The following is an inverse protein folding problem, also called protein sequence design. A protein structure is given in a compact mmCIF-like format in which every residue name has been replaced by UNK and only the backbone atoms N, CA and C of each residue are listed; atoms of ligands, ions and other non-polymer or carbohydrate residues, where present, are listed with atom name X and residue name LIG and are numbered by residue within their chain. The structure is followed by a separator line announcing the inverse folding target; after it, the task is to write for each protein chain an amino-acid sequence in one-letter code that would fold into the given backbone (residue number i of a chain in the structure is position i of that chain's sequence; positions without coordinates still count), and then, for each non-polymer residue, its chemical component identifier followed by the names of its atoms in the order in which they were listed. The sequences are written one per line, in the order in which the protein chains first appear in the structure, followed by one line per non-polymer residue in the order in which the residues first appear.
data_IF_768022028516
#
_entry.id   IF_768022028516
#
_cell.length_a   1.000
_cell.length_b   1.000
_cell.length_c   1.000
_cell.angle_alpha   90.00
_cell.angle_beta   90.00
_cell.angle_gamma   90.00
#
_symmetry.space_group_name_H-M   'P 1'
#
loop_
_entity.id
_entity.type
_entity.pdbx_description
1 polymer ?
#
# COMPACT_ATOMS: atom_id res chain seq x y z
N UNK A 1 -2.14 5.11 -15.77
CA UNK A 1 -2.77 4.22 -15.35
C UNK A 1 -1.02 4.03 -14.69
N UNK A 2 -0.66 3.51 -13.41
CA UNK A 2 0.89 4.20 -12.58
C UNK A 2 1.48 2.62 -12.99
N UNK A 3 2.53 2.69 -13.17
CA UNK A 3 3.36 1.50 -13.49
C UNK A 3 4.83 0.97 -12.76
N UNK A 4 5.09 -0.04 -12.22
CA UNK A 4 6.48 0.10 -11.43
C UNK A 4 7.62 0.86 -12.06
N UNK A 5 7.57 1.08 -12.84
CA UNK A 5 9.31 2.44 -13.84
C UNK A 5 8.29 3.61 -12.74
N UNK A 6 7.45 4.25 -13.12
CA UNK A 6 7.39 5.27 -12.13
C UNK A 6 7.73 5.27 -10.74
N UNK A 7 7.13 4.01 -9.53
CA UNK A 7 8.06 3.85 -8.27
C UNK A 7 9.75 3.80 -8.00
N UNK A 8 10.09 3.46 -9.64
CA UNK A 8 11.73 3.07 -9.53
C UNK A 8 12.14 4.97 -9.82
N UNK A 9 11.39 5.82 -10.32
CA UNK A 9 11.70 7.16 -10.23
C UNK A 9 11.84 8.41 -9.65
N UNK A 10 11.51 7.95 -8.49
CA UNK A 10 10.89 8.66 -7.11
C UNK A 10 9.41 8.90 -7.27
N UNK A 11 8.42 8.38 -7.91
CA UNK A 11 7.30 8.83 -8.05
C UNK A 11 5.99 8.83 -6.57
N UNK A 12 6.09 9.66 -6.10
CA UNK A 12 4.81 9.27 -4.56
C UNK A 12 4.18 8.07 -5.43
N UNK A 13 3.87 7.48 -4.59
CA UNK A 13 2.60 6.06 -5.00
C UNK A 13 1.18 6.71 -5.09
N UNK A 14 0.42 6.01 -5.53
CA UNK A 14 -1.21 6.49 -5.85
C UNK A 14 -1.88 6.91 -4.64
N UNK A 15 -2.16 8.47 -3.59
CA UNK A 15 -2.69 8.67 -3.02
C UNK A 15 -4.58 8.14 -2.85
N UNK A 16 -4.68 7.78 -1.47
CA UNK A 16 -5.86 7.76 -1.11
C UNK A 16 -6.59 8.62 -1.44
N UNK A 17 -8.07 8.70 -1.77
CA UNK A 17 -9.25 10.01 -1.84
C UNK A 17 -9.14 10.12 -0.38
N UNK A 18 -8.73 11.80 -0.21
CA UNK A 18 -8.64 12.63 1.16
C UNK A 18 -7.52 12.03 1.86
N UNK A 19 -6.58 11.22 1.26
CA UNK A 19 -4.69 10.76 2.17
C UNK A 19 -4.50 11.91 2.20
N UNK A 20 -3.54 12.44 3.34
CA UNK A 20 -2.50 13.78 3.75
C UNK A 20 -1.43 13.33 2.31
N UNK A 21 -1.29 13.85 1.18
CA UNK A 21 -0.29 13.47 -0.04
C UNK A 21 1.09 13.82 0.78
N UNK A 22 1.70 14.76 2.12
CA UNK A 22 2.57 14.88 2.55
C UNK A 22 3.17 13.34 3.61
N UNK A 23 2.06 12.43 3.74
CA UNK A 23 2.31 11.59 4.85
C UNK A 23 2.24 11.75 6.02
N UNK A 24 2.95 10.81 7.47
CA UNK A 24 2.89 11.10 8.88
C UNK A 24 4.60 10.24 8.72
N UNK A 25 4.58 10.65 9.89
CA UNK A 25 5.85 9.03 10.75
C UNK A 25 5.29 8.35 11.12
N UNK A 26 5.57 7.56 11.44
CA UNK A 26 5.11 5.84 12.29
C UNK A 26 4.73 6.48 13.57
N UNK A 27 5.80 7.06 14.36
CA UNK A 27 5.85 7.83 15.67
C UNK A 27 4.51 8.73 15.87
N UNK A 28 4.01 9.17 14.91
CA UNK A 28 2.55 10.52 14.89
C UNK A 28 1.55 9.50 13.79
N UNK A 29 1.01 7.99 13.89
CA UNK A 29 0.26 7.11 13.68
C UNK A 29 -0.92 6.44 14.73
N UNK A 30 -2.05 6.98 14.99
CA UNK A 30 -2.91 6.31 15.88
C UNK A 30 -3.17 4.79 15.53
N UNK A 31 -3.75 3.91 16.04
CA UNK A 31 -3.79 2.22 16.21
C UNK A 31 -4.56 2.05 14.86
N UNK A 32 -5.74 2.52 14.56
CA UNK A 32 -6.23 2.42 13.21
C UNK A 32 -5.86 3.39 11.91
N UNK A 33 -4.77 3.50 11.88
CA UNK A 33 -4.47 4.50 10.49
C UNK A 33 -3.68 3.77 9.35
N UNK A 34 -3.48 3.76 8.34
CA UNK A 34 -2.88 3.26 7.25
C UNK A 34 -1.81 3.34 7.30
N UNK A 35 -0.81 1.85 7.09
CA UNK A 35 0.54 2.01 7.45
C UNK A 35 1.14 1.78 6.41
N UNK A 36 0.32 2.36 4.82
CA UNK A 36 1.06 2.01 3.74
C UNK A 36 2.16 3.27 3.29
N UNK A 37 3.34 2.50 2.80
CA UNK A 37 4.41 3.88 2.86
C UNK A 37 4.33 4.79 1.34
N UNK A 38 4.56 6.22 1.96
CA UNK A 38 4.43 6.85 0.33
C UNK A 38 5.90 7.18 0.29
N UNK A 39 6.67 7.84 1.12
CA UNK A 39 7.87 8.43 0.71
C UNK A 39 8.80 8.61 1.85
N UNK A 40 10.06 8.65 1.47
CA UNK A 40 11.33 8.55 2.71
C UNK A 40 11.96 6.97 2.77
N UNK A 41 13.05 7.10 3.56
CA UNK A 41 13.29 5.59 3.64
C UNK A 41 14.42 5.99 5.45
N UNK A 42 13.66 4.23 6.11
CA UNK A 42 14.02 3.57 7.21
C UNK A 42 13.16 4.73 7.85
N UNK A 43 13.57 5.05 9.06
CA UNK A 43 12.94 5.94 10.04
C UNK A 43 12.24 7.31 9.60
N UNK A 44 12.44 7.68 8.48
CA UNK A 44 12.11 9.08 8.08
C UNK A 44 10.96 9.09 6.79
N UNK A 45 10.39 7.26 6.77
CA UNK A 45 9.21 6.91 6.07
C UNK A 45 7.98 7.35 6.52
N UNK A 46 7.57 8.05 5.43
CA UNK A 46 6.02 8.84 5.74
C UNK A 46 5.04 7.79 5.45
N UNK A 47 3.76 7.67 6.10
CA UNK A 47 2.79 6.75 5.66
C UNK A 47 1.57 7.58 5.02
N UNK A 48 0.45 6.89 4.78
CA UNK A 48 -0.75 7.33 4.30
C UNK A 48 -1.74 7.83 5.50
N UNK A 49 -1.71 7.19 6.50
CA UNK A 49 -2.65 7.77 8.02
C UNK A 49 -3.80 7.97 7.51
N UNK A 50 -3.83 7.23 6.67
CA UNK A 50 -5.92 6.77 6.09
C UNK A 50 -6.61 6.57 7.46
N UNK A 51 -7.84 6.60 8.18
CA UNK A 51 -8.25 5.74 9.06
C UNK A 51 -8.47 4.64 8.16
N UNK A 52 -8.42 3.54 9.25
CA UNK A 52 -8.87 1.98 8.56
C UNK A 52 -10.01 1.59 9.34
N UNK A 53 -10.97 0.96 9.07
CA UNK A 53 -12.28 0.39 10.53
C UNK A 53 -11.90 -0.46 10.85
N UNK A 54 -12.25 -0.62 12.36
CA UNK A 54 -11.47 -1.40 13.49
C UNK A 54 -11.88 -2.91 12.70
N UNK A 55 -13.52 -2.72 12.13
CA UNK A 55 -13.59 -4.39 11.58
C UNK A 55 -12.69 -4.39 10.35
N UNK A 56 -11.78 -3.57 9.51
CA UNK A 56 -11.30 -3.84 8.52
C UNK A 56 -9.34 -4.09 8.92
N UNK A 57 -8.92 -3.47 10.51
CA UNK A 57 -7.63 -3.59 10.79
C UNK A 57 -7.23 -4.65 11.79
N UNK A 58 -6.90 -5.95 10.91
CA UNK A 58 -6.32 -6.75 11.61
C UNK A 58 -4.29 -6.84 11.28
N UNK A 59 -3.56 -6.01 12.53
CA UNK A 59 -2.34 -6.62 12.35
C UNK A 59 -1.74 -8.03 12.82
N UNK A 60 -0.88 -8.09 11.51
CA UNK A 60 -0.58 -9.53 11.12
C UNK A 60 -0.81 -10.53 10.30
N UNK A 61 -1.94 -9.52 9.34
CA UNK A 61 -2.61 -10.05 8.08
C UNK A 61 -1.86 -9.10 6.69
N UNK A 62 -1.53 -9.77 6.29
CA UNK A 62 -1.26 -9.12 4.85
C UNK A 62 -2.12 -7.75 4.78
N UNK A 63 -1.77 -6.68 4.11
CA UNK A 63 -2.46 -5.38 3.57
C UNK A 63 -3.21 -5.52 4.70
N UNK A 64 -3.95 -6.00 5.90
CA UNK A 64 -5.18 -5.41 6.70
C UNK A 64 -4.88 -4.17 7.89
N UNK A 65 -3.17 -3.67 7.72
CA UNK A 65 -3.08 -2.46 7.86
C UNK A 65 -3.52 -1.21 6.66
N UNK A 66 -3.66 -1.31 5.90
CA UNK A 66 -4.04 -0.47 5.08
C UNK A 66 -5.14 -0.11 4.65
N UNK A 67 -5.51 0.92 4.39
CA UNK A 67 -7.24 1.43 3.87
C UNK A 67 -7.14 0.59 3.05
N UNK A 68 -8.73 1.14 2.51
CA UNK A 68 -8.97 0.31 1.33
C UNK A 68 -8.50 0.32 0.24
N UNK A 69 -7.81 1.34 -0.27
CA UNK A 69 -7.07 1.51 -1.51
C UNK A 69 -6.14 1.26 -1.61
N UNK A 70 -5.43 1.37 -0.81
CA UNK A 70 -3.86 0.86 -0.84
C UNK A 70 -3.66 -0.67 -0.48
N UNK A 71 -4.88 -1.47 0.37
CA UNK A 71 -4.93 -2.91 0.18
C UNK A 71 -4.91 -3.08 -0.88
N UNK A 72 -5.89 -2.82 -2.04
CA UNK A 72 -6.52 -3.25 -3.31
C UNK A 72 -5.11 -2.94 -4.07
N UNK A 73 -4.33 -2.18 -4.05
CA UNK A 73 -3.20 -1.43 -4.67
C UNK A 73 -2.13 -3.26 -4.59
N UNK A 74 -1.84 -2.99 -3.32
CA UNK A 74 -1.12 -4.44 -2.69
C UNK A 74 -1.82 -5.88 -2.99
N UNK A 75 -2.68 -5.84 -3.07
CA UNK A 75 -3.52 -6.98 -3.39
C UNK A 75 -2.95 -7.08 -5.32
N UNK A 76 -2.98 -6.17 -5.66
CA UNK A 76 -2.45 -6.60 -7.69
C UNK A 76 -4.30 -6.72 -8.34
N UNK A 77 -4.11 -6.76 -9.50
CA UNK A 77 -5.14 -7.12 -10.48
C UNK A 77 -5.44 -8.33 -10.59
N UNK A 78 -6.49 -9.12 -10.72
CA UNK A 78 -7.42 -10.26 -10.79
C UNK A 78 -7.87 -10.85 -9.69
N UNK A 79 -8.92 -12.02 -10.03
CA UNK A 79 -9.46 -12.91 -9.21
C UNK A 79 -8.48 -13.17 -7.94
N UNK A 80 -9.17 -13.62 -6.83
CA UNK A 80 -8.15 -14.40 -6.09
C UNK A 80 -7.49 -15.87 -6.31
N UNK A 81 -7.82 -16.60 -7.00
CA UNK A 81 -8.04 -17.35 -8.43
C UNK A 81 -7.17 -17.27 -9.07
N UNK A 82 -6.58 -15.66 -10.20
CA UNK A 82 -6.00 -15.31 -10.78
C UNK A 82 -4.64 -14.88 -10.16
N UNK A 83 -4.87 -14.81 -8.58
CA UNK A 83 -3.32 -14.32 -8.21
C UNK A 83 -3.17 -15.73 -7.82
N UNK A 84 -3.75 -16.46 -7.14
CA UNK A 84 -3.11 -17.44 -6.45
C UNK A 84 -2.83 -18.76 -7.60
N UNK A 85 -2.77 -18.67 -9.10
CA UNK A 85 -2.01 -19.20 -10.35
C UNK A 85 -0.82 -18.97 -9.64
N UNK A 86 0.00 -20.12 -10.25
CA UNK A 86 1.47 -20.20 -10.35
C UNK A 86 1.48 -19.25 -11.79
N UNK A 87 2.86 -18.24 -11.39
CA UNK A 87 3.54 -17.36 -12.54
C UNK A 87 4.35 -17.69 -12.80
N UNK A 88 4.19 -18.98 -13.96
CA UNK A 88 4.98 -20.08 -14.23
C UNK A 88 5.58 -19.81 -15.75
N UNK A 89 5.38 -18.25 -16.22
CA UNK A 89 5.47 -18.02 -17.31
C UNK A 89 6.09 -17.16 -17.90
N UNK A 90 7.06 -16.17 -17.75
CA UNK A 90 7.32 -15.09 -17.18
C UNK A 90 8.91 -14.86 -17.67
N UNK A 91 9.44 -16.17 -18.56
CA UNK A 91 11.17 -15.71 -18.73
C UNK A 91 11.37 -16.41 -20.15
N UNK A 92 10.25 -15.61 -21.43
CA UNK A 92 10.71 -16.03 -22.65
C UNK A 92 10.07 -14.60 -22.67
N UNK A 93 11.06 -13.30 -23.07
CA UNK A 93 10.91 -12.32 -23.70
C UNK A 93 11.92 -11.63 -23.81
#
# INVERSE_FOLDING_TARGET
MRTVADMLQGIDPPLAPGGNAIGRLMADLDTHQCRFPLRGEGVATRFCAAEVSEADWLPGAPGRCYCRFHRRLTEGRGTGAERAAPRVLERLA
#
